data_IF_144816191428
#
_entry.id   IF_144816191428
#
_cell.length_a   1.000
_cell.length_b   1.000
_cell.length_c   1.000
_cell.angle_alpha   90.00
_cell.angle_beta   90.00
_cell.angle_gamma   90.00
#
_symmetry.space_group_name_H-M   'P 1'
#
loop_
_entity.id
_entity.type
_entity.pdbx_description
1 polymer ?
#
# COMPACT_ATOMS: atom_id res chain seq x y z
N UNK A 1 -33.04 -11.34 -4.88
CA UNK A 1 -33.19 -12.51 -5.49
C UNK A 1 -33.12 -13.66 -4.36
N UNK A 2 -33.05 -15.04 -4.68
CA UNK A 2 -33.29 -15.96 -3.95
C UNK A 2 -31.93 -16.91 -3.85
N UNK A 3 -31.27 -17.72 -3.11
CA UNK A 3 -30.28 -18.51 -3.19
C UNK A 3 -30.39 -19.11 -4.40
N UNK A 4 -31.28 -19.75 -4.80
CA UNK A 4 -31.59 -20.61 -6.29
C UNK A 4 -31.79 -20.21 -7.13
N UNK A 5 -31.97 -18.85 -7.06
CA UNK A 5 -31.79 -18.01 -8.52
C UNK A 5 -30.63 -17.61 -8.52
N UNK A 6 -29.76 -17.30 -7.91
CA UNK A 6 -28.38 -17.04 -7.76
C UNK A 6 -27.39 -18.40 -8.16
N UNK A 7 -27.58 -19.62 -7.70
CA UNK A 7 -27.35 -20.68 -8.09
C UNK A 7 -27.15 -20.79 -9.55
N UNK A 8 -28.63 -20.06 -10.22
CA UNK A 8 -29.38 -20.82 -11.29
C UNK A 8 -27.90 -20.08 -12.54
N UNK A 9 -27.99 -17.92 -12.00
CA UNK A 9 -26.80 -17.75 -12.82
C UNK A 9 -25.75 -17.52 -12.81
N UNK A 10 -24.90 -18.29 -11.72
CA UNK A 10 -23.65 -18.74 -11.57
C UNK A 10 -23.60 -20.13 -12.24
N UNK A 11 -24.46 -20.85 -12.39
CA UNK A 11 -24.32 -22.28 -12.92
C UNK A 11 -23.91 -23.08 -11.69
N UNK A 12 -24.42 -23.12 -10.39
CA UNK A 12 -23.24 -24.21 -9.69
C UNK A 12 -25.24 -24.58 -8.77
N UNK A 13 -24.37 -25.52 -7.94
CA UNK A 13 -25.52 -25.98 -7.15
C UNK A 13 -25.76 -25.41 -6.17
N UNK A 14 -26.77 -25.17 -5.40
CA UNK A 14 -27.45 -24.03 -4.39
C UNK A 14 -26.42 -23.94 -3.11
N UNK A 15 -26.51 -25.62 -3.02
CA UNK A 15 -24.92 -25.58 -1.48
C UNK A 15 -24.18 -24.74 -1.79
N UNK A 16 -23.48 -24.62 -2.45
CA UNK A 16 -21.90 -23.97 -3.36
C UNK A 16 -22.56 -22.47 -2.87
N UNK A 17 -23.95 -22.01 -3.30
CA UNK A 17 -24.05 -20.71 -2.63
C UNK A 17 -23.95 -20.07 -1.43
N UNK A 18 -24.25 -21.28 -0.41
CA UNK A 18 -24.45 -20.67 1.08
C UNK A 18 -22.88 -21.09 1.43
N UNK A 19 -21.95 -21.85 1.24
CA UNK A 19 -20.62 -22.08 1.27
C UNK A 19 -19.92 -20.94 0.83
N UNK A 20 -20.67 -20.67 -0.56
CA UNK A 20 -19.68 -18.74 -1.28
C UNK A 20 -19.95 -17.75 -0.26
N UNK A 21 -21.20 -17.53 0.42
CA UNK A 21 -21.55 -16.81 1.23
C UNK A 21 -20.97 -16.38 2.90
N UNK A 22 -20.91 -18.07 3.28
CA UNK A 22 -19.89 -18.42 4.42
C UNK A 22 -18.56 -17.99 4.01
N UNK A 23 -17.84 -18.33 2.90
CA UNK A 23 -16.56 -18.12 3.03
C UNK A 23 -16.04 -16.12 2.87
N UNK A 24 -17.04 -15.70 2.18
CA UNK A 24 -17.11 -14.25 2.07
C UNK A 24 -17.32 -14.15 3.57
N UNK A 25 -18.11 -14.15 4.57
CA UNK A 25 -18.30 -14.04 5.78
C UNK A 25 -17.03 -13.88 6.69
N UNK A 26 -16.63 -15.00 6.30
CA UNK A 26 -15.24 -15.37 6.94
C UNK A 26 -14.11 -14.80 6.47
N UNK A 27 -13.91 -14.21 4.86
CA UNK A 27 -12.75 -13.58 4.69
C UNK A 27 -11.70 -15.08 3.82
N UNK A 28 -11.95 -15.95 3.95
CA UNK A 28 -11.53 -16.21 3.26
C UNK A 28 -11.76 -17.10 1.48
N UNK A 29 -13.20 -16.35 1.08
CA UNK A 29 -13.43 -16.50 -0.09
C UNK A 29 -12.17 -15.71 -1.21
N UNK A 30 -11.69 -16.45 -2.15
CA UNK A 30 -10.72 -16.09 -3.12
C UNK A 30 -11.46 -14.94 -3.97
N UNK A 31 -10.80 -14.01 -4.45
CA UNK A 31 -11.02 -12.88 -5.64
C UNK A 31 -11.74 -13.86 -6.99
N UNK A 32 -10.85 -14.95 -7.19
CA UNK A 32 -11.56 -15.31 -8.33
C UNK A 32 -13.21 -16.16 -8.20
N UNK A 33 -13.30 -16.76 -7.02
CA UNK A 33 -15.22 -16.73 -6.69
C UNK A 33 -15.85 -15.23 -6.78
N UNK A 34 -15.23 -14.56 -6.01
CA UNK A 34 -16.10 -12.98 -6.08
C UNK A 34 -15.82 -12.73 -7.33
N UNK A 35 -15.45 -12.36 -7.90
CA UNK A 35 -15.54 -12.40 -9.71
C UNK A 35 -16.73 -12.88 -10.52
N UNK A 36 -16.73 -14.33 -9.99
CA UNK A 36 -17.43 -15.03 -11.16
C UNK A 36 -18.99 -14.26 -10.71
N UNK A 37 -19.25 -14.43 -8.98
CA UNK A 37 -20.17 -13.98 -8.37
C UNK A 37 -20.72 -12.64 -8.67
N UNK A 38 -19.61 -11.40 -8.95
CA UNK A 38 -20.20 -10.45 -9.16
C UNK A 38 -20.54 -10.49 -11.04
N UNK A 39 -19.61 -11.00 -11.97
CA UNK A 39 -20.47 -11.30 -13.40
C UNK A 39 -21.31 -11.65 -13.61
N UNK A 40 -21.57 -13.05 -12.93
CA UNK A 40 -23.04 -13.73 -12.43
C UNK A 40 -24.13 -12.48 -12.43
N UNK A 41 -24.00 -11.20 -11.58
CA UNK A 41 -24.77 -10.50 -11.10
C UNK A 41 -24.71 -9.20 -12.34
N UNK A 42 -24.06 -9.46 -13.19
CA UNK A 42 -23.82 -8.33 -14.17
C UNK A 42 -23.28 -7.29 -13.74
N UNK A 43 -22.61 -7.84 -12.53
CA UNK A 43 -21.37 -6.83 -12.15
C UNK A 43 -20.11 -6.54 -12.41
N UNK A 44 -19.25 -5.53 -12.23
CA UNK A 44 -17.68 -5.56 -12.17
C UNK A 44 -17.26 -5.57 -10.91
N UNK A 45 -15.92 -6.32 -10.54
CA UNK A 45 -15.01 -6.73 -9.32
C UNK A 45 -14.56 -5.73 -9.32
N UNK A 46 -14.51 -4.62 -8.21
CA UNK A 46 -13.32 -3.56 -8.12
C UNK A 46 -12.15 -3.87 -6.91
N UNK A 47 -11.17 -4.23 -6.47
CA UNK A 47 -10.35 -4.47 -5.90
C UNK A 47 -9.26 -3.04 -5.57
N UNK A 48 -9.09 -2.21 -4.66
CA UNK A 48 -8.14 -1.77 -4.11
C UNK A 48 -7.74 -1.37 -2.94
N UNK A 49 -6.36 -1.20 -2.84
CA UNK A 49 -5.27 -0.98 -1.77
C UNK A 49 -5.33 0.09 -1.38
N UNK A 50 -6.03 1.03 0.13
CA UNK A 50 -5.69 2.02 -0.32
C UNK A 50 -4.94 2.67 1.20
N UNK A 51 -4.18 3.72 1.03
CA UNK A 51 -2.77 3.75 2.53
C UNK A 51 -4.25 3.92 3.64
N UNK A 52 -3.71 3.73 5.03
CA UNK A 52 -4.61 4.25 5.88
C UNK A 52 -4.38 5.88 6.35
N UNK A 53 -3.58 5.57 5.49
CA UNK A 53 -3.26 8.00 5.80
C UNK A 53 -3.37 8.45 4.24
N UNK A 54 -3.31 9.21 4.16
CA UNK A 54 -3.24 10.32 2.61
C UNK A 54 -2.36 10.03 1.99
N UNK A 55 -2.56 9.38 0.71
CA UNK A 55 -1.02 9.34 -0.15
C UNK A 55 -0.22 10.59 -0.22
N UNK A 56 -0.18 11.35 -0.20
CA UNK A 56 1.00 12.35 -0.05
C UNK A 56 1.48 12.19 1.64
N UNK A 57 1.22 12.06 2.78
CA UNK A 57 1.56 11.57 4.25
C UNK A 57 2.43 10.50 3.84
N UNK A 58 1.96 9.55 3.28
CA UNK A 58 2.80 8.36 3.02
C UNK A 58 4.17 8.51 2.28
N UNK A 59 3.86 9.30 1.60
CA UNK A 59 4.85 9.98 -0.13
C UNK A 59 5.92 10.71 0.96
N UNK A 60 5.46 11.67 1.43
CA UNK A 60 6.24 12.65 2.19
C UNK A 60 7.00 11.78 3.65
N UNK A 61 6.61 11.37 4.49
CA UNK A 61 6.98 9.99 5.35
C UNK A 61 8.15 9.14 5.25
N UNK A 62 7.87 8.80 3.91
CA UNK A 62 8.73 7.92 3.16
C UNK A 62 10.04 9.11 2.72
N UNK A 63 10.24 9.45 2.28
CA UNK A 63 11.00 10.68 1.35
C UNK A 63 11.81 10.98 2.89
N UNK A 64 11.49 11.71 4.03
CA UNK A 64 12.19 11.91 5.08
C UNK A 64 12.87 10.81 5.41
N UNK A 65 12.27 9.63 5.54
CA UNK A 65 13.11 8.24 5.93
C UNK A 65 14.22 7.76 5.17
N UNK A 66 13.87 8.13 3.70
CA UNK A 66 15.25 7.62 2.65
C UNK A 66 16.00 8.50 3.21
N UNK A 67 16.04 10.34 2.82
CA UNK A 67 16.43 11.04 3.40
C UNK A 67 17.48 11.28 4.80
N UNK A 68 16.83 10.53 5.79
CA UNK A 68 17.57 9.81 7.22
C UNK A 68 18.75 9.20 6.90
N UNK A 69 18.04 7.87 6.15
CA UNK A 69 19.28 7.19 6.10
C UNK A 69 20.49 7.62 4.99
N UNK A 70 20.15 8.13 4.15
CA UNK A 70 20.98 9.03 3.23
C UNK A 70 22.46 9.85 4.34
N UNK A 71 21.79 10.30 4.83
CA UNK A 71 22.65 11.37 6.06
C UNK A 71 22.92 10.58 6.95
N UNK A 72 21.88 9.69 7.83
CA UNK A 72 23.35 8.91 8.49
C UNK A 72 24.44 8.24 7.82
N UNK A 73 24.51 7.53 6.84
CA UNK A 73 25.46 7.25 5.97
C UNK A 73 26.52 8.25 6.03
N UNK A 74 26.42 9.54 5.52
CA UNK A 74 27.60 10.87 5.10
C UNK A 74 27.81 11.18 6.72
N UNK A 75 27.56 11.38 7.89
CA UNK A 75 27.04 12.03 9.14
C UNK A 75 28.16 10.81 9.24
N UNK A 76 27.96 9.78 9.63
CA UNK A 76 29.09 9.01 10.32
C UNK A 76 30.18 8.88 9.37
N UNK A 77 30.42 9.39 8.17
CA UNK A 77 31.93 9.81 7.56
C UNK A 77 32.29 11.01 8.26
N UNK A 78 31.47 12.12 8.39
CA UNK A 78 31.51 13.58 8.57
C UNK A 78 31.83 13.42 10.25
N UNK A 79 31.55 12.52 11.02
CA UNK A 79 32.52 12.47 12.79
C UNK A 79 33.70 11.70 12.89
N UNK A 80 34.03 11.29 11.53
CA UNK A 80 35.68 11.00 11.73
C UNK A 80 36.27 12.26 11.77
N UNK A 81 35.69 13.10 10.21
CA UNK A 81 36.24 14.31 10.54
C UNK A 81 36.31 15.60 11.22
N UNK A 82 35.82 15.53 12.63
CA UNK A 82 35.75 16.16 13.63
C UNK A 82 34.81 17.59 13.08
N UNK A 83 33.67 16.96 12.68
CA UNK A 83 32.78 18.69 12.31
C UNK A 83 31.59 18.00 13.14
N UNK A 84 31.12 18.45 13.84
CA UNK A 84 29.81 18.46 14.90
C UNK A 84 28.73 19.48 14.21
N UNK A 85 27.99 18.92 13.20
CA UNK A 85 26.69 19.50 12.83
C UNK A 85 25.46 19.73 13.73
N UNK A 86 25.41 21.06 14.00
CA UNK A 86 23.83 20.77 14.66
C UNK A 86 22.86 20.46 14.28
N UNK A 87 21.83 20.11 15.33
CA UNK A 87 20.78 19.19 15.72
C UNK A 87 20.01 20.34 14.30
N UNK A 88 19.63 21.33 14.52
CA UNK A 88 18.81 22.60 13.95
C UNK A 88 19.18 22.22 12.21
N UNK A 89 20.39 21.80 11.94
CA UNK A 89 21.01 21.89 10.49
C UNK A 89 20.61 20.41 10.23
N UNK A 90 20.96 19.62 11.06
CA UNK A 90 20.63 18.19 10.10
C UNK A 90 19.32 18.59 9.89
N UNK A 91 18.61 18.73 10.57
CA UNK A 91 16.87 18.75 10.55
C UNK A 91 16.67 19.41 9.05
N UNK A 92 16.85 20.84 8.85
CA UNK A 92 17.35 21.42 7.49
C UNK A 92 17.03 20.65 6.23
N UNK A 93 18.56 19.94 6.28
CA UNK A 93 19.75 18.72 5.53
C UNK A 93 18.06 17.42 5.08
N UNK A 94 17.95 16.91 6.25
CA UNK A 94 16.95 16.59 6.17
C UNK A 94 15.45 16.41 5.25
N UNK A 95 15.27 17.52 5.74
CA UNK A 95 13.55 18.28 4.59
C UNK A 95 13.99 18.44 3.53
N UNK A 96 15.76 19.32 3.37
CA UNK A 96 15.65 19.53 2.10
C UNK A 96 16.10 18.58 1.14
N UNK A 97 16.63 17.50 1.27
CA UNK A 97 16.81 16.27 0.80
C UNK A 97 15.70 15.48 0.50
N UNK A 98 14.72 15.19 1.37
CA UNK A 98 13.46 14.88 1.41
C UNK A 98 12.86 15.57 -0.24
N UNK A 99 12.54 16.70 0.19
CA UNK A 99 11.96 17.92 -1.12
C UNK A 99 12.48 17.37 -2.44
N UNK A 100 13.85 16.79 -2.33
CA UNK A 100 14.71 17.03 -3.64
C UNK A 100 14.38 15.20 -4.06
N UNK A 101 14.29 14.08 -2.73
CA UNK A 101 13.64 13.05 -3.16
C UNK A 101 12.38 13.12 -3.97
N UNK A 102 11.52 13.93 -3.37
CA UNK A 102 10.09 14.05 -3.95
C UNK A 102 9.86 14.35 -5.26
N UNK A 103 10.78 15.21 -5.82
CA UNK A 103 10.94 15.44 -6.96
C UNK A 103 11.34 14.32 -8.16
N UNK A 104 12.49 13.34 -7.65
CA UNK A 104 12.53 12.35 -8.12
C UNK A 104 12.08 10.63 -8.03
N UNK A 105 11.04 10.36 -8.47
CA UNK A 105 10.25 9.17 -7.83
C UNK A 105 11.19 8.13 -7.76
N UNK A 106 12.39 8.04 -8.60
CA UNK A 106 13.61 6.66 -8.36
C UNK A 106 14.03 6.51 -7.01
N UNK A 107 14.17 7.99 -6.76
CA UNK A 107 14.97 7.70 -5.19
C UNK A 107 14.39 7.32 -4.01
N UNK A 108 13.11 7.47 -4.17
CA UNK A 108 11.79 7.36 -2.73
C UNK A 108 11.83 5.74 -2.88
N UNK A 109 11.87 5.05 -3.63
CA UNK A 109 12.07 3.73 -3.49
C UNK A 109 13.47 2.90 -3.81
N UNK A 110 14.49 3.20 -4.40
CA UNK A 110 15.88 2.78 -4.62
C UNK A 110 16.41 1.75 -3.26
N UNK A 111 16.10 1.85 -2.42
CA UNK A 111 16.35 1.11 -1.00
C UNK A 111 15.73 -0.06 -0.86
N UNK A 112 14.53 -0.79 -1.73
CA UNK A 112 13.58 -1.67 -1.68
C UNK A 112 13.71 -2.71 -2.67
#
# INVERSE_FOLDING_TARGET
MTTGQFSKRLGVAQPRIAALERAEASEVITLKSLRQAAEALDCVLIYAVVPKARLEDVVKARARHVAEQQLKRTAQTMRLENQAVSRARMERARDDLAEEILRDYKRLWADV
#
